data_IF_904824661298
#
_entry.id   IF_904824661298
#
_cell.length_a   1.000
_cell.length_b   1.000
_cell.length_c   1.000
_cell.angle_alpha   90.00
_cell.angle_beta   90.00
_cell.angle_gamma   90.00
#
_symmetry.space_group_name_H-M   'P 1'
#
loop_
_entity.id
_entity.type
_entity.pdbx_description
1 polymer ?
#
# COMPACT_ATOMS: atom_id res chain seq x y z
N UNK A 1 7.07 3.60 -2.07
CA UNK A 1 6.50 3.02 -0.61
C UNK A 1 7.20 1.52 -0.80
N UNK A 2 7.77 1.32 -0.09
CA UNK A 2 7.70 -0.46 -0.18
C UNK A 2 7.32 -0.51 1.70
N UNK A 3 5.52 -1.39 1.26
CA UNK A 3 4.83 -2.12 1.86
C UNK A 3 5.15 -3.75 2.31
N UNK A 4 5.31 -3.74 3.53
CA UNK A 4 5.20 -4.89 4.62
C UNK A 4 4.01 -5.43 4.90
N UNK A 5 3.18 -6.24 4.89
CA UNK A 5 2.68 -7.32 5.48
C UNK A 5 2.80 -8.63 5.85
N UNK A 6 2.17 -9.03 7.08
CA UNK A 6 2.16 -10.03 7.66
C UNK A 6 0.79 -11.56 6.64
N UNK A 7 1.31 -12.58 6.83
CA UNK A 7 0.02 -13.26 6.35
C UNK A 7 -1.20 -12.86 7.04
N UNK A 8 -2.27 -13.31 5.87
CA UNK A 8 -3.44 -12.60 6.51
C UNK A 8 -4.09 -11.63 6.73
N UNK A 9 -2.70 -10.34 6.69
CA UNK A 9 -3.31 -8.88 6.56
C UNK A 9 -4.04 -8.38 5.46
N UNK A 10 -4.69 -7.50 5.72
CA UNK A 10 -5.66 -6.71 4.74
C UNK A 10 -5.12 -5.06 4.69
N UNK A 11 -5.13 -4.92 3.45
CA UNK A 11 -5.10 -3.62 3.61
C UNK A 11 -6.26 -2.37 2.71
N UNK A 12 -7.27 -2.28 3.53
CA UNK A 12 -8.73 -1.71 3.34
C UNK A 12 -9.07 -1.44 1.91
N UNK A 13 -10.23 -1.35 1.22
CA UNK A 13 -10.72 -1.27 0.31
C UNK A 13 -10.28 0.19 -0.17
N UNK A 14 -9.47 0.60 -1.36
CA UNK A 14 -9.50 1.78 -2.34
C UNK A 14 -9.33 1.76 -3.28
N UNK A 15 -9.26 3.13 -3.98
CA UNK A 15 -8.59 3.39 -5.59
C UNK A 15 -7.32 4.51 -5.61
N UNK A 16 -6.79 4.76 -6.80
CA UNK A 16 -5.67 5.63 -6.76
C UNK A 16 -5.99 6.34 -7.37
N UNK A 17 -5.92 7.70 -6.99
CA UNK A 17 -6.24 8.60 -8.43
C UNK A 17 -5.35 9.18 -9.65
N UNK A 18 -3.86 8.33 -9.42
CA UNK A 18 -3.05 8.19 -10.61
C UNK A 18 -2.57 6.42 -10.93
N UNK A 19 -2.09 6.54 -11.67
CA UNK A 19 -1.21 4.88 -12.00
C UNK A 19 -0.56 4.65 -10.80
N UNK A 20 -0.43 3.06 -10.81
CA UNK A 20 0.75 2.17 -9.77
C UNK A 20 1.01 1.22 -10.57
N UNK A 21 2.66 1.09 -10.17
CA UNK A 21 3.20 0.43 -10.36
C UNK A 21 4.15 -0.46 -8.92
N UNK A 22 3.25 -1.94 -9.30
CA UNK A 22 3.65 -3.05 -8.17
C UNK A 22 4.88 -3.73 -8.45
N UNK A 23 5.98 -3.94 -7.37
CA UNK A 23 6.82 -5.08 -7.86
C UNK A 23 6.89 -6.04 -6.95
N UNK A 24 6.88 -7.07 -6.75
CA UNK A 24 6.96 -8.16 -5.39
C UNK A 24 8.30 -8.76 -5.07
N UNK A 25 9.01 -8.21 -4.02
CA UNK A 25 9.40 -8.90 -3.79
C UNK A 25 9.94 -10.21 -3.16
N UNK A 26 8.72 -10.43 -1.77
CA UNK A 26 8.58 -11.28 -1.18
C UNK A 26 7.45 -11.56 -0.80
N UNK A 27 6.86 -12.87 -0.44
CA UNK A 27 5.67 -13.27 0.03
C UNK A 27 4.21 -13.26 -1.14
N UNK A 28 3.40 -13.65 -0.94
CA UNK A 28 2.11 -13.58 -2.08
C UNK A 28 0.80 -12.90 -1.25
N UNK A 29 0.57 -12.12 -2.40
CA UNK A 29 -0.69 -11.50 -2.18
C UNK A 29 -2.00 -11.20 -3.58
N UNK A 30 -2.70 -10.56 -3.36
CA UNK A 30 -3.57 -10.67 -4.02
C UNK A 30 -4.43 -9.19 -3.88
N UNK A 31 -5.52 -8.72 -4.99
CA UNK A 31 -6.51 -7.95 -4.94
C UNK A 31 -8.23 -8.86 -4.85
N UNK A 32 -8.69 -8.90 -4.42
CA UNK A 32 -9.76 -9.65 -3.39
C UNK A 32 -11.04 -9.67 -4.51
N UNK A 33 -10.30 -8.74 -5.47
CA UNK A 33 -11.47 -8.25 -6.91
C UNK A 33 -10.86 -9.10 -8.02
N UNK A 34 -9.84 -9.82 -8.33
CA UNK A 34 -8.68 -10.54 -9.09
C UNK A 34 -8.61 -12.16 -8.57
N UNK A 35 -8.35 -13.10 -9.70
CA UNK A 35 -7.94 -14.20 -9.44
C UNK A 35 -6.52 -14.81 -9.53
N UNK A 36 -5.58 -13.42 -9.91
CA UNK A 36 -4.57 -13.70 -9.95
C UNK A 36 -3.60 -13.97 -8.53
N UNK A 37 -2.81 -14.11 -7.90
CA UNK A 37 -1.94 -14.19 -6.70
C UNK A 37 -0.35 -13.50 -7.19
N UNK A 38 -0.27 -12.50 -7.20
CA UNK A 38 1.42 -11.52 -7.20
C UNK A 38 2.40 -12.30 -6.02
N UNK A 39 3.37 -12.63 -6.59
CA UNK A 39 4.62 -13.43 -5.95
C UNK A 39 5.97 -13.02 -6.08
N UNK A 40 7.14 -13.44 -5.95
CA UNK A 40 8.10 -13.30 -6.06
C UNK A 40 8.41 -12.58 -7.47
N UNK A 41 8.96 -11.77 -7.81
CA UNK A 41 9.07 -11.37 -8.82
C UNK A 41 7.78 -10.81 -10.00
N UNK A 42 6.87 -11.18 -9.41
CA UNK A 42 5.66 -10.60 -9.85
C UNK A 42 5.95 -8.80 -10.38
N UNK A 43 5.50 -8.31 -11.41
CA UNK A 43 5.15 -6.68 -11.53
C UNK A 43 3.74 -6.45 -11.97
N UNK A 44 3.02 -5.34 -11.43
CA UNK A 44 1.44 -4.96 -11.88
C UNK A 44 2.03 -3.67 -12.12
N UNK A 45 0.57 -3.22 -13.03
CA UNK A 45 0.21 -1.96 -13.30
C UNK A 45 -1.05 -1.89 -13.01
N UNK A 46 -1.34 -0.56 -12.29
CA UNK A 46 -3.14 -0.19 -12.35
C UNK A 46 -3.46 0.98 -12.92
N UNK A 47 -3.97 0.96 -13.71
CA UNK A 47 -4.98 2.03 -13.98
C UNK A 47 -5.69 2.92 -12.87
N UNK A 48 -5.79 4.38 -12.60
CA UNK A 48 -6.78 4.81 -11.53
C UNK A 48 -8.25 4.48 -11.66
N UNK A 49 -8.09 4.25 -10.44
CA UNK A 49 -9.86 4.82 -10.71
C UNK A 49 -10.71 3.15 -10.35
N UNK A 50 -9.82 2.19 -10.19
CA UNK A 50 -10.22 0.80 -9.79
C UNK A 50 -10.08 0.82 -8.33
N UNK A 51 -10.96 0.22 -7.80
CA UNK A 51 -11.54 0.07 -6.56
C UNK A 51 -10.90 -1.69 -6.29
N UNK A 52 -10.29 -1.66 -5.06
CA UNK A 52 -9.35 -2.86 -4.69
C UNK A 52 -9.40 -3.11 -3.25
N UNK A 53 -8.97 -4.51 -2.96
CA UNK A 53 -8.37 -4.53 -1.47
C UNK A 53 -7.74 -6.01 -1.57
N UNK A 54 -6.66 -5.28 -1.14
CA UNK A 54 -5.69 -5.64 -0.97
C UNK A 54 -5.23 -6.74 0.14
N UNK A 55 -4.99 -8.32 -0.13
CA UNK A 55 -4.94 -9.01 0.90
C UNK A 55 -3.49 -10.00 0.71
N UNK A 56 -2.44 -9.89 1.98
CA UNK A 56 -1.49 -10.90 1.93
C UNK A 56 -2.48 -12.33 1.76
N UNK A 57 -2.10 -13.57 1.21
CA UNK A 57 -2.55 -14.65 1.37
C UNK A 57 -2.41 -14.98 2.29
N UNK A 58 -3.31 -16.07 3.09
CA UNK A 58 -3.18 -16.63 4.25
C UNK A 58 -1.67 -17.89 4.35
N UNK A 59 -2.13 -18.64 3.68
CA UNK A 59 -0.56 -19.40 2.90
C UNK A 59 0.80 -18.43 2.03
N UNK A 60 0.89 -17.26 2.57
CA UNK A 60 2.30 -16.70 1.87
C UNK A 60 3.12 -17.56 3.26
N UNK A 61 4.08 -17.69 2.25
CA UNK A 61 5.44 -18.67 3.12
C UNK A 61 6.18 -17.41 3.87
N UNK A 62 6.20 -16.40 4.03
CA UNK A 62 6.67 -14.88 4.66
C UNK A 62 6.03 -13.86 4.31
N UNK A 63 6.40 -13.11 4.87
CA UNK A 63 5.67 -11.62 5.35
C UNK A 63 5.90 -10.99 3.13
N UNK A 64 4.63 -10.41 2.88
CA UNK A 64 4.55 -9.79 1.66
C UNK A 64 5.63 -8.89 1.65
N UNK A 65 6.56 -8.49 0.55
CA UNK A 65 7.30 -7.30 0.81
C UNK A 65 7.29 -6.84 -0.80
N UNK A 66 6.21 -6.07 -0.86
CA UNK A 66 5.81 -5.18 -2.60
C UNK A 66 6.47 -3.91 -2.41
N UNK A 67 7.23 -3.35 -3.43
CA UNK A 67 7.84 -2.33 -3.91
C UNK A 67 6.05 -1.36 -4.82
N UNK A 68 5.84 -0.58 -4.19
CA UNK A 68 4.74 0.15 -4.88
C UNK A 68 5.53 1.61 -5.34
N UNK A 69 5.35 2.32 -6.64
CA UNK A 69 5.58 3.12 -7.19
C UNK A 69 3.81 4.10 -7.32
N UNK A 70 3.44 4.69 -6.56
CA UNK A 70 1.95 5.11 -6.90
C UNK A 70 2.01 6.79 -7.36
N UNK A 71 1.26 7.24 -8.45
CA UNK A 71 0.87 8.28 -8.98
C UNK A 71 -0.58 9.11 -8.06
N UNK A 72 0.49 10.37 -7.62
CA UNK A 72 -0.93 10.98 -6.77
C UNK A 72 -1.35 10.21 -5.29
N UNK A 73 -2.58 10.29 -5.08
CA UNK A 73 -2.88 9.26 -3.92
C UNK A 73 -3.67 8.28 -3.83
N UNK A 74 -4.40 7.70 -2.71
CA UNK A 74 -5.21 7.09 -2.94
C UNK A 74 -6.51 7.35 -1.66
N UNK A 75 -7.76 6.60 -2.14
CA UNK A 75 -8.54 7.32 -1.70
C UNK A 75 -9.28 6.15 -0.81
N UNK A 76 -9.31 5.75 0.55
CA UNK A 76 -9.94 5.00 1.29
C UNK A 76 -11.62 4.13 1.21
N UNK A 77 -11.71 3.72 0.96
CA UNK A 77 -13.64 3.52 1.14
C UNK A 77 -14.07 3.04 2.33
N UNK A 78 -15.41 3.53 2.78
CA UNK A 78 -15.68 2.86 3.99
C UNK A 78 -16.49 0.99 3.92
N UNK A 79 -16.88 1.24 2.45
CA UNK A 79 -17.25 -0.50 2.50
C UNK A 79 -16.44 -0.93 1.40
N UNK A 80 -16.23 -1.96 0.95
CA UNK A 80 -16.05 -2.17 -0.81
C UNK A 80 -16.97 -2.05 -1.90
N UNK A 81 -16.15 -1.87 -2.98
CA UNK A 81 -17.12 -1.65 -4.24
C UNK A 81 -17.74 -0.45 -4.77
N UNK A 82 -18.61 -0.10 -2.98
CA UNK A 82 -19.64 1.07 -3.68
C UNK A 82 -19.52 2.38 -1.87
N UNK A 83 -18.39 1.96 -1.42
CA UNK A 83 -18.19 2.69 -0.10
C UNK A 83 -18.18 4.32 -0.01
N UNK A 84 -18.72 5.04 0.78
CA UNK A 84 -18.41 6.25 0.86
C UNK A 84 -16.67 6.49 0.75
N UNK A 85 -16.45 7.63 1.37
CA UNK A 85 -15.17 8.22 1.06
C UNK A 85 -14.71 7.96 3.28
N UNK A 86 -13.32 7.42 3.22
CA UNK A 86 -12.95 6.81 4.69
C UNK A 86 -11.88 7.89 4.98
N UNK A 87 -11.25 7.93 4.37
CA UNK A 87 -9.48 8.72 4.05
C UNK A 87 -8.92 8.91 3.07
N UNK A 88 -8.20 9.52 3.08
CA UNK A 88 -7.11 9.86 1.26
C UNK A 88 -5.59 9.94 2.21
N UNK A 89 -4.65 9.24 1.53
CA UNK A 89 -3.66 9.20 1.93
C UNK A 89 -2.65 9.31 0.35
N UNK A 90 -1.60 9.82 0.94
CA UNK A 90 -0.70 10.18 -0.17
C UNK A 90 0.91 10.72 0.41
N UNK A 91 1.78 11.16 -0.26
CA UNK A 91 3.06 10.86 0.48
C UNK A 91 3.63 12.07 1.17
N UNK A 92 2.86 13.30 1.27
CA UNK A 92 2.57 14.06 2.52
C UNK A 92 2.08 13.43 3.43
N UNK A 93 0.83 12.89 3.52
CA UNK A 93 0.66 12.20 4.39
C UNK A 93 1.08 10.98 5.27
N UNK A 94 1.43 10.29 4.52
CA UNK A 94 2.49 9.64 4.55
C UNK A 94 3.67 9.75 5.98
N UNK A 95 4.23 10.87 5.14
CA UNK A 95 5.58 11.43 5.52
C UNK A 95 5.16 12.18 6.87
N UNK A 96 4.42 12.72 7.09
CA UNK A 96 3.43 12.94 8.63
C UNK A 96 3.61 12.18 9.50
N UNK A 97 2.77 10.88 8.66
CA UNK A 97 2.51 9.29 9.89
C UNK A 97 3.92 8.68 10.21
N UNK A 98 4.81 8.78 9.35
CA UNK A 98 6.29 8.75 9.67
C UNK A 98 7.04 9.79 10.68
N UNK A 99 6.69 11.29 10.60
CA UNK A 99 7.12 12.25 11.47
C UNK A 99 7.04 11.62 12.71
N UNK A 100 5.45 11.15 13.23
CA UNK A 100 4.62 10.99 14.25
C UNK A 100 5.54 9.87 14.89
N UNK A 101 5.22 8.69 14.36
CA UNK A 101 6.20 7.11 14.25
C UNK A 101 7.70 7.54 14.76
N UNK A 102 8.27 8.79 14.37
CA UNK A 102 9.81 8.72 14.79
C UNK A 102 9.66 9.18 16.12
N UNK A 103 8.99 10.59 16.56
CA UNK A 103 9.07 10.91 17.31
C UNK A 103 8.69 10.10 18.74
N UNK A 104 7.69 9.24 18.22
CA UNK A 104 7.39 8.17 19.55
C UNK A 104 8.18 7.26 19.84
N UNK A 105 9.19 6.75 18.94
CA UNK A 105 9.97 5.73 18.91
C UNK A 105 11.71 6.06 19.69
N UNK A 106 11.64 7.70 19.75
CA UNK A 106 12.60 8.28 19.77
C UNK A 106 13.57 8.61 18.62
N UNK A 107 13.31 8.35 17.55
CA UNK A 107 14.27 8.49 16.17
C UNK A 107 14.33 9.84 16.11
N UNK A 108 15.68 9.81 14.94
CA UNK A 108 15.97 11.36 14.68
C UNK A 108 15.07 11.25 13.24
N UNK A 109 14.24 12.58 13.57
CA UNK A 109 12.94 12.84 12.28
C UNK A 109 13.54 13.63 11.46
N UNK A 110 14.82 14.57 11.62
CA UNK A 110 15.90 14.92 10.40
C UNK A 110 15.66 14.22 9.47
N UNK A 111 16.14 12.68 9.15
CA UNK A 111 16.45 12.06 8.27
C UNK A 111 15.66 11.85 7.58
N UNK A 112 14.37 11.84 7.99
CA UNK A 112 13.16 12.03 6.81
C UNK A 112 13.36 13.73 5.86
N UNK A 113 13.92 14.62 5.92
CA UNK A 113 14.12 15.76 5.36
C UNK A 113 15.13 15.12 4.31
N UNK A 114 15.79 14.59 4.07
CA UNK A 114 16.43 13.57 2.89
C UNK A 114 15.47 13.44 1.92
N UNK A 115 14.20 12.45 2.42
CA UNK A 115 13.16 12.15 1.53
C UNK A 115 12.48 13.29 0.67
N UNK A 116 12.38 14.57 1.30
CA UNK A 116 12.10 15.57 0.36
C UNK A 116 12.84 16.70 -0.69
N UNK A 117 12.09 16.79 -1.81
CA UNK A 117 12.88 17.54 -2.90
C UNK A 117 12.50 18.79 -3.15
#
# INVERSE_FOLDING_TARGET
MILKGLPGSVVGTHYHVGTVHGYTMRGHWRYLEHDWIAKPGTYIYEPAGEAHTLVITDDSPEPMITMFVVEGGLIYLDKPANGGFAAYEDGFTLLELTRNYYRQAGLDEKQLDLLIR
#
